data_IF_266440006331
#
_entry.id   IF_266440006331
#
_cell.length_a   1.000
_cell.length_b   1.000
_cell.length_c   1.000
_cell.angle_alpha   90.00
_cell.angle_beta   90.00
_cell.angle_gamma   90.00
#
_symmetry.space_group_name_H-M   'P 1'
#
loop_
_entity.id
_entity.type
_entity.pdbx_description
1 polymer ?
#
# COMPACT_ATOMS: atom_id res chain seq x y z
N UNK A 1 16.56 4.93 -19.92
CA UNK A 1 17.50 4.02 -20.80
C UNK A 1 18.48 4.29 -20.57
N UNK A 2 19.88 3.43 -20.63
CA UNK A 2 20.71 3.31 -20.29
C UNK A 2 22.12 4.35 -21.92
N UNK A 3 22.35 4.76 -21.55
CA UNK A 3 23.18 5.11 -22.96
C UNK A 3 24.57 5.42 -22.76
N UNK A 4 25.45 4.24 -22.77
CA UNK A 4 27.29 4.09 -22.88
C UNK A 4 27.76 5.46 -24.13
N UNK A 5 28.82 6.00 -23.82
CA UNK A 5 29.68 6.41 -24.70
C UNK A 5 31.16 5.49 -24.00
N UNK A 6 31.78 5.11 -24.87
CA UNK A 6 33.21 4.92 -25.13
C UNK A 6 34.11 6.02 -25.68
N UNK A 7 34.80 6.50 -25.08
CA UNK A 7 36.15 7.11 -25.38
C UNK A 7 37.57 6.63 -25.33
N UNK A 8 37.96 5.95 -26.30
CA UNK A 8 39.66 5.25 -26.03
C UNK A 8 40.21 5.05 -24.72
N UNK A 9 39.45 4.03 -23.46
CA UNK A 9 40.10 3.33 -22.31
C UNK A 9 39.32 3.80 -21.24
N UNK A 10 37.83 4.65 -21.00
CA UNK A 10 37.26 4.31 -20.32
C UNK A 10 35.97 4.64 -20.31
N UNK A 11 34.97 3.74 -20.00
CA UNK A 11 33.31 3.28 -20.17
C UNK A 11 32.46 4.26 -19.12
N UNK A 12 32.01 5.37 -19.33
CA UNK A 12 31.17 6.23 -18.99
C UNK A 12 29.69 5.75 -18.99
N UNK A 13 29.00 5.82 -18.08
CA UNK A 13 27.37 5.19 -18.31
C UNK A 13 26.65 6.78 -17.84
N UNK A 14 25.59 6.59 -17.97
CA UNK A 14 25.06 8.17 -18.12
C UNK A 14 22.54 7.55 -17.74
N UNK A 15 22.52 8.43 -17.01
CA UNK A 15 21.27 8.43 -16.99
C UNK A 15 20.89 9.20 -18.09
N UNK A 16 19.92 9.06 -18.80
CA UNK A 16 19.19 9.95 -19.81
C UNK A 16 17.25 9.97 -19.48
N UNK A 17 16.84 10.98 -19.90
CA UNK A 17 15.42 10.95 -19.82
C UNK A 17 15.14 10.82 -20.69
N UNK A 18 13.85 9.62 -20.34
CA UNK A 18 13.03 8.85 -21.47
C UNK A 18 11.94 9.85 -21.70
N UNK A 19 11.77 10.92 -21.60
CA UNK A 19 10.59 11.31 -21.85
C UNK A 19 10.46 11.60 -23.41
N UNK A 20 8.79 11.17 -23.57
CA UNK A 20 8.50 10.92 -25.30
C UNK A 20 7.97 11.94 -25.70
N UNK A 21 8.16 13.11 -24.58
CA UNK A 21 7.52 14.76 -25.37
C UNK A 21 8.75 15.41 -26.15
N UNK A 22 10.19 15.24 -25.57
CA UNK A 22 11.44 15.46 -26.33
C UNK A 22 10.76 15.01 -27.92
N UNK A 23 10.82 13.85 -28.30
CA UNK A 23 10.86 13.02 -30.06
C UNK A 23 9.26 14.40 -30.66
N UNK A 24 8.61 14.58 -29.93
CA UNK A 24 7.59 15.55 -30.88
C UNK A 24 7.28 16.50 -30.44
N UNK A 25 8.25 17.36 -29.67
CA UNK A 25 8.55 19.04 -29.62
C UNK A 25 10.18 18.73 -29.32
N UNK A 26 11.33 18.98 -30.15
CA UNK A 26 12.77 19.10 -30.17
C UNK A 26 13.06 20.08 -29.45
N UNK A 27 12.00 21.26 -29.00
CA UNK A 27 12.55 22.49 -28.77
C UNK A 27 12.21 22.69 -26.95
N UNK A 28 11.10 21.84 -26.56
CA UNK A 28 11.26 21.33 -24.93
C UNK A 28 12.16 19.62 -24.49
N UNK A 29 13.24 19.82 -25.63
CA UNK A 29 13.99 18.52 -25.29
C UNK A 29 15.22 18.81 -23.97
N UNK A 30 14.44 17.90 -22.85
CA UNK A 30 15.44 17.73 -21.59
C UNK A 30 16.64 17.43 -22.14
N UNK A 31 17.68 18.08 -21.76
CA UNK A 31 19.24 17.92 -22.27
C UNK A 31 19.71 17.10 -21.11
N UNK A 32 18.90 16.50 -19.74
CA UNK A 32 19.41 16.37 -18.83
C UNK A 32 19.94 14.54 -19.34
N UNK A 33 21.48 14.62 -19.28
CA UNK A 33 21.97 13.72 -18.76
C UNK A 33 23.00 13.47 -17.43
N UNK A 34 22.88 12.94 -17.06
CA UNK A 34 23.63 12.87 -15.50
C UNK A 34 24.70 11.66 -15.65
N UNK A 35 25.84 11.86 -15.05
CA UNK A 35 26.40 10.63 -15.02
C UNK A 35 25.96 9.62 -14.06
N UNK A 36 26.37 8.36 -14.15
CA UNK A 36 25.90 7.38 -12.87
C UNK A 36 26.32 7.54 -11.43
N UNK A 37 27.07 7.69 -12.19
CA UNK A 37 28.32 7.30 -10.37
C UNK A 37 28.27 8.98 -9.61
N UNK A 38 27.88 9.74 -10.53
CA UNK A 38 27.72 11.07 -9.59
C UNK A 38 26.29 10.86 -9.21
N UNK A 39 25.48 10.66 -9.99
CA UNK A 39 23.69 10.43 -9.55
C UNK A 39 23.30 9.39 -8.55
N UNK A 40 23.73 8.38 -8.39
CA UNK A 40 24.25 7.24 -7.77
C UNK A 40 24.78 7.68 -6.22
N UNK A 41 26.17 8.25 -6.20
CA UNK A 41 26.72 8.72 -4.68
C UNK A 41 25.89 9.32 -4.31
N UNK A 42 25.08 10.67 -5.03
CA UNK A 42 24.08 11.39 -4.10
C UNK A 42 22.80 10.50 -3.88
N UNK A 43 22.44 9.82 -4.60
CA UNK A 43 20.87 9.26 -3.97
C UNK A 43 21.83 7.80 -2.98
N UNK A 44 22.95 7.43 -3.36
CA UNK A 44 23.03 6.84 -2.04
C UNK A 44 23.40 7.02 -0.91
N UNK A 45 24.25 8.25 -1.14
CA UNK A 45 24.50 9.45 0.01
C UNK A 45 23.41 9.65 0.90
N UNK A 46 22.32 10.30 0.58
CA UNK A 46 21.13 10.48 0.95
C UNK A 46 20.36 9.72 1.43
N UNK A 47 20.19 8.50 0.79
CA UNK A 47 19.48 6.77 1.52
C UNK A 47 20.35 6.33 2.71
N UNK A 48 21.52 6.46 2.81
CA UNK A 48 22.96 6.38 3.96
C UNK A 48 22.40 7.61 4.90
N UNK A 49 22.38 8.56 4.89
CA UNK A 49 22.31 10.19 5.86
C UNK A 49 20.49 9.33 6.49
N UNK A 50 19.65 9.43 6.06
CA UNK A 50 18.57 9.00 6.41
C UNK A 50 18.50 7.25 7.25
N UNK A 51 19.61 6.56 6.33
CA UNK A 51 19.41 5.33 7.54
C UNK A 51 19.91 4.94 8.78
N UNK A 52 21.26 6.29 9.06
CA UNK A 52 21.83 6.80 9.87
C UNK A 52 21.20 7.48 10.63
N UNK A 53 19.70 7.94 10.75
CA UNK A 53 19.02 8.57 11.59
C UNK A 53 17.87 7.64 12.10
N UNK A 54 17.85 6.74 12.46
CA UNK A 54 16.44 5.83 12.61
C UNK A 54 15.60 6.02 13.61
N UNK A 55 15.92 7.39 13.98
CA UNK A 55 14.77 7.27 14.87
C UNK A 55 13.92 8.46 13.66
N UNK A 56 14.13 9.31 13.11
CA UNK A 56 13.56 9.86 11.87
C UNK A 56 12.37 8.89 11.11
N UNK A 57 13.09 7.71 10.47
CA UNK A 57 12.96 6.54 10.15
C UNK A 57 10.76 5.98 10.83
N UNK A 58 11.70 5.89 12.13
CA UNK A 58 10.63 5.19 13.08
C UNK A 58 9.51 6.61 13.51
N UNK A 59 10.04 8.06 13.52
CA UNK A 59 8.75 8.79 14.01
C UNK A 59 7.80 8.80 12.52
N UNK A 60 8.57 8.75 11.36
CA UNK A 60 7.98 8.46 9.77
C UNK A 60 6.81 7.78 9.95
N UNK A 61 7.23 6.81 10.20
CA UNK A 61 6.41 5.27 10.22
C UNK A 61 5.04 5.21 11.37
N UNK A 62 5.73 5.99 12.39
CA UNK A 62 4.36 6.12 13.53
C UNK A 62 3.29 7.11 13.12
N UNK A 63 3.83 7.84 12.19
CA UNK A 63 2.61 9.14 11.48
C UNK A 63 1.84 7.89 10.57
N UNK A 64 2.01 7.06 9.90
CA UNK A 64 1.85 6.78 8.61
C UNK A 64 1.23 5.67 9.58
N UNK A 65 1.21 5.09 10.59
CA UNK A 65 0.46 3.94 11.06
C UNK A 65 -0.86 4.50 11.75
N UNK A 66 -0.79 5.91 12.43
CA UNK A 66 -2.09 7.03 13.12
C UNK A 66 -2.92 7.05 11.99
N UNK A 67 -2.38 7.36 10.76
CA UNK A 67 -3.13 7.60 9.55
C UNK A 67 -3.94 6.34 9.16
N UNK A 68 -3.14 5.22 9.19
CA UNK A 68 -3.54 3.68 9.00
C UNK A 68 -4.98 3.27 9.97
N UNK A 69 -4.65 3.81 11.21
CA UNK A 69 -5.31 3.54 12.40
C UNK A 69 -6.55 4.09 12.04
N UNK A 70 -6.61 5.60 11.75
CA UNK A 70 -8.05 6.20 11.62
C UNK A 70 -8.85 5.71 10.47
N UNK A 71 -7.91 5.12 8.70
CA UNK A 71 -8.32 4.59 7.93
C UNK A 71 -9.00 3.44 8.36
N UNK A 72 -8.41 2.49 9.11
CA UNK A 72 -9.01 0.96 9.90
C UNK A 72 -10.15 1.38 10.52
N UNK A 73 -10.59 2.17 11.79
CA UNK A 73 -11.37 3.01 12.42
C UNK A 73 -12.83 3.22 11.47
N UNK A 74 -12.34 3.65 10.26
CA UNK A 74 -13.63 4.17 9.03
C UNK A 74 -13.80 2.89 8.65
N UNK A 75 -13.47 1.74 8.18
CA UNK A 75 -13.81 0.49 7.70
C UNK A 75 -14.25 -0.22 8.25
N UNK A 76 -13.86 -0.10 9.73
CA UNK A 76 -14.81 -1.26 10.70
C UNK A 76 -15.98 -0.59 11.25
N UNK A 77 -16.02 1.07 10.92
CA UNK A 77 -17.87 1.22 11.05
C UNK A 77 -18.66 1.25 10.24
N UNK A 78 -17.84 1.09 8.57
CA UNK A 78 -18.71 0.18 7.38
C UNK A 78 -18.96 -0.91 7.52
N UNK A 79 -18.21 -1.81 7.41
CA UNK A 79 -18.38 -3.32 8.09
C UNK A 79 -19.57 -3.35 9.40
N UNK A 80 -19.46 -2.44 10.03
CA UNK A 80 -20.71 -3.01 10.88
C UNK A 80 -21.74 -2.08 10.52
N UNK A 81 -21.97 -1.48 9.36
CA UNK A 81 -23.06 -0.87 9.12
C UNK A 81 -23.55 -2.40 8.12
N UNK A 82 -22.48 -2.09 6.85
CA UNK A 82 -23.52 -3.36 6.43
C UNK A 82 -23.51 -4.78 7.09
N UNK A 83 -23.19 -5.43 8.14
CA UNK A 83 -23.36 -6.29 9.08
C UNK A 83 -25.05 -6.25 9.90
N UNK A 84 -25.25 -4.25 9.85
CA UNK A 84 -26.45 -4.26 10.43
C UNK A 84 -27.67 -4.30 9.45
N UNK A 85 -27.22 -3.88 8.37
CA UNK A 85 -28.12 -4.30 6.86
C UNK A 85 -28.76 -5.86 7.06
N UNK A 86 -27.26 -6.49 6.51
CA UNK A 86 -27.54 -7.96 6.44
C UNK A 86 -28.33 -8.88 7.70
N UNK A 87 -28.40 -8.08 9.26
CA UNK A 87 -29.21 -8.84 10.41
C UNK A 87 -30.71 -7.86 9.91
N UNK A 88 -31.19 -7.20 9.61
CA UNK A 88 -32.08 -6.57 8.97
C UNK A 88 -33.02 -7.47 7.91
N UNK A 89 -31.89 -7.90 7.02
CA UNK A 89 -32.42 -8.54 6.23
C UNK A 89 -32.55 -10.19 6.64
N UNK A 90 -32.20 -10.43 7.69
CA UNK A 90 -32.55 -11.71 8.43
C UNK A 90 -33.98 -11.54 8.91
N UNK A 91 -34.15 -10.97 9.49
CA UNK A 91 -35.07 -10.56 10.28
C UNK A 91 -36.44 -9.90 9.26
N UNK A 92 -36.00 -9.31 8.16
CA UNK A 92 -37.07 -9.45 7.07
C UNK A 92 -37.96 -10.57 6.37
N UNK A 93 -36.78 -11.50 6.53
CA UNK A 93 -36.96 -12.86 5.53
C UNK A 93 -38.00 -13.71 6.70
N UNK A 94 -37.79 -13.69 8.42
CA UNK A 94 -38.57 -14.17 9.55
C UNK A 94 -39.96 -13.37 9.09
N UNK A 95 -40.48 -12.38 9.32
CA UNK A 95 -41.82 -11.51 8.96
C UNK A 95 -42.64 -12.00 7.98
N UNK A 96 -41.59 -12.25 6.74
CA UNK A 96 -42.25 -12.79 5.60
C UNK A 96 -42.47 -13.92 5.72
N UNK A 97 -41.81 -15.23 6.13
CA UNK A 97 -42.25 -16.20 6.60
C UNK A 97 -42.90 -16.79 7.39
N UNK A 98 -43.64 -15.81 8.72
CA UNK A 98 -44.61 -15.70 9.54
C UNK A 98 -45.80 -15.02 8.80
N UNK A 99 -45.93 -13.93 7.99
CA UNK A 99 -47.04 -13.91 7.27
C UNK A 99 -47.67 -15.04 6.36
N UNK A 100 -46.79 -16.09 6.15
CA UNK A 100 -47.27 -16.92 5.17
C UNK A 100 -47.70 -17.95 5.62
N UNK A 101 -47.44 -18.27 7.07
CA UNK A 101 -47.50 -18.96 8.19
C UNK A 101 -49.25 -18.63 8.76
N UNK A 102 -49.55 -17.45 8.54
CA UNK A 102 -50.78 -16.80 9.00
C UNK A 102 -51.75 -16.89 7.68
N UNK A 103 -51.28 -17.51 6.47
CA UNK A 103 -51.73 -17.22 5.20
C UNK A 103 -51.86 -15.71 4.44
N UNK A 104 -51.60 -14.71 5.25
CA UNK A 104 -51.72 -13.35 4.66
C UNK A 104 -51.03 -13.14 3.30
N UNK A 105 -50.11 -13.88 2.83
CA UNK A 105 -49.65 -13.87 1.41
C UNK A 105 -49.32 -15.50 1.16
N UNK A 106 -49.32 -15.88 -0.73
CA UNK A 106 -49.47 -16.62 -1.01
C UNK A 106 -47.81 -17.34 -1.28
N UNK A 107 -47.78 -18.55 -1.88
CA UNK A 107 -46.43 -19.18 -1.40
C UNK A 107 -45.63 -18.62 -3.13
N UNK A 108 -45.84 -17.74 -4.25
CA UNK A 108 -45.41 -17.51 -5.09
C UNK A 108 -45.17 -15.82 -4.38
N UNK A 109 -45.91 -15.10 -3.63
CA UNK A 109 -45.50 -13.73 -3.28
C UNK A 109 -44.34 -14.25 -2.33
N UNK A 110 -44.41 -15.23 -0.86
CA UNK A 110 -43.34 -15.58 -0.62
C UNK A 110 -41.74 -15.79 -1.52
N UNK A 111 -41.83 -16.60 -2.76
CA UNK A 111 -40.84 -17.18 -2.87
C UNK A 111 -40.34 -15.57 -3.83
N UNK A 112 -40.67 -14.91 -4.54
CA UNK A 112 -40.90 -13.40 -4.86
C UNK A 112 -39.52 -12.29 -3.66
N UNK A 113 -40.40 -12.14 -2.65
CA UNK A 113 -40.08 -11.94 -1.38
C UNK A 113 -38.39 -12.28 -0.51
N UNK A 114 -38.21 -13.39 -0.97
CA UNK A 114 -37.07 -14.75 -0.37
C UNK A 114 -36.25 -14.12 -1.45
N UNK A 115 -35.96 -14.45 -2.95
CA UNK A 115 -35.40 -13.76 -4.00
C UNK A 115 -34.96 -12.54 -3.90
N UNK A 116 -35.90 -11.90 -3.78
CA UNK A 116 -35.14 -10.09 -3.40
C UNK A 116 -34.34 -10.21 -2.48
N UNK A 117 -34.86 -10.34 -0.87
CA UNK A 117 -33.95 -10.31 -0.41
C UNK A 117 -32.47 -11.34 -0.11
N UNK A 118 -32.47 -12.22 -1.17
CA UNK A 118 -31.29 -13.26 -0.94
C UNK A 118 -30.61 -12.53 -2.03
N UNK A 119 -31.13 -11.77 -3.10
CA UNK A 119 -29.98 -10.57 -4.11
C UNK A 119 -29.64 -9.69 -3.10
N UNK A 120 -30.20 -8.89 -2.45
CA UNK A 120 -29.60 -8.05 -1.57
C UNK A 120 -28.73 -8.47 -0.86
N UNK A 121 -28.78 -9.29 -0.11
CA UNK A 121 -27.61 -10.34 0.78
C UNK A 121 -26.36 -10.60 0.07
N UNK A 122 -26.82 -11.04 -0.81
CA UNK A 122 -25.56 -11.49 -1.88
C UNK A 122 -24.60 -10.40 -2.28
N UNK A 123 -25.04 -9.22 -2.57
CA UNK A 123 -24.18 -7.90 -3.24
C UNK A 123 -23.94 -7.07 -1.40
N UNK A 124 -24.60 -7.27 -0.41
CA UNK A 124 -23.99 -6.84 0.67
C UNK A 124 -22.73 -8.01 1.11
N UNK A 125 -22.92 -8.98 1.12
CA UNK A 125 -22.03 -10.08 1.57
C UNK A 125 -20.99 -10.10 0.37
N UNK A 126 -20.74 -9.56 -0.77
CA UNK A 126 -19.89 -9.38 -1.58
C UNK A 126 -19.43 -8.00 -1.22
N UNK A 127 -19.55 -7.09 -1.09
CA UNK A 127 -19.03 -5.76 -0.21
C UNK A 127 -18.48 -5.88 0.88
N UNK A 128 -18.92 -6.72 1.61
CA UNK A 128 -18.37 -6.70 2.98
C UNK A 128 -17.10 -8.07 2.65
N UNK A 129 -16.79 -8.76 2.02
CA UNK A 129 -15.60 -9.91 1.51
C UNK A 129 -14.83 -8.50 0.55
N UNK A 130 -15.12 -7.85 0.44
CA UNK A 130 -14.68 -6.96 -0.43
C UNK A 130 -13.30 -6.05 0.46
N UNK A 131 -14.15 -5.32 1.47
CA UNK A 131 -13.96 -4.28 2.93
C UNK A 131 -12.88 -5.51 3.28
N UNK A 132 -13.26 -6.67 3.74
CA UNK A 132 -12.27 -7.24 4.69
C UNK A 132 -10.65 -8.05 4.18
N UNK A 133 -10.83 -7.77 2.71
CA UNK A 133 -10.04 -8.20 1.99
C UNK A 133 -8.96 -6.87 2.03
N UNK A 134 -9.71 -5.66 1.85
CA UNK A 134 -9.06 -4.62 2.14
C UNK A 134 -8.14 -4.28 3.19
N UNK A 135 -9.03 -4.36 4.40
CA UNK A 135 -8.45 -4.26 5.81
C UNK A 135 -7.30 -5.51 5.93
N UNK A 136 -7.47 -6.58 5.76
CA UNK A 136 -6.17 -7.55 5.32
C UNK A 136 -5.11 -7.14 5.00
N UNK A 137 -4.86 -6.66 3.54
CA UNK A 137 -4.13 -6.14 3.32
C UNK A 137 -3.43 -4.81 4.12
N UNK A 138 -4.03 -3.91 4.11
CA UNK A 138 -3.36 -3.18 5.38
C UNK A 138 -2.78 -3.10 6.01
N UNK A 139 -3.48 -4.37 6.89
CA UNK A 139 -2.84 -4.54 8.37
C UNK A 139 -1.90 -5.41 8.36
N UNK A 140 -1.34 -6.07 7.27
CA UNK A 140 -0.06 -6.60 6.32
C UNK A 140 0.90 -5.51 6.26
N UNK A 141 0.48 -4.74 5.75
CA UNK A 141 1.33 -3.60 5.37
C UNK A 141 1.98 -2.83 6.35
N UNK A 142 0.95 -2.70 7.84
CA UNK A 142 1.29 -2.32 8.79
C UNK A 142 2.43 -2.93 9.32
N UNK A 143 1.77 -4.11 9.48
CA UNK A 143 2.90 -5.51 10.18
C UNK A 143 4.15 -5.65 9.58
N UNK A 144 4.67 -5.22 8.60
CA UNK A 144 5.50 -5.84 7.54
C UNK A 144 6.27 -4.16 7.84
N UNK A 145 5.90 -3.00 7.43
CA UNK A 145 6.97 -1.49 8.01
C UNK A 145 7.06 -1.48 9.46
N UNK A 146 5.82 -2.32 10.56
CA UNK A 146 6.43 -2.13 12.14
C UNK A 146 7.75 -3.05 12.05
N UNK A 147 8.00 -4.18 11.38
CA UNK A 147 9.04 -5.14 11.80
C UNK A 147 10.15 -4.04 10.89
N UNK A 148 10.30 -3.63 9.79
CA UNK A 148 11.30 -3.07 9.22
C UNK A 148 11.84 -1.94 10.05
N UNK A 149 11.34 -0.94 10.91
CA UNK A 149 11.79 -0.26 11.59
C UNK A 149 12.43 -0.99 13.15
N UNK A 150 11.81 -1.68 13.21
CA UNK A 150 12.58 -2.29 14.50
C UNK A 150 13.59 -3.00 13.90
N UNK A 151 13.81 -3.02 12.91
CA UNK A 151 15.08 -3.56 12.23
C UNK A 151 16.23 -2.49 12.08
N UNK A 152 15.71 -1.95 11.87
CA UNK A 152 16.24 -0.69 11.72
C UNK A 152 17.09 -0.05 12.88
N UNK A 153 16.20 0.31 14.14
CA UNK A 153 16.79 0.33 15.52
C UNK A 153 17.40 -0.49 16.16
N UNK A 154 17.80 -1.90 15.76
CA UNK A 154 18.71 -2.74 16.08
C UNK A 154 19.70 -2.68 15.27
N UNK A 155 19.87 -2.57 14.00
CA UNK A 155 20.93 -2.23 13.46
C UNK A 155 21.97 -0.94 13.93
N UNK A 156 21.41 -0.04 13.92
CA UNK A 156 21.80 1.21 14.12
C UNK A 156 22.33 1.18 15.51
N UNK A 157 22.63 0.20 16.21
CA UNK A 157 22.82 -0.37 17.83
C UNK A 157 24.13 -1.32 17.44
N UNK A 158 25.03 -2.16 16.36
CA UNK A 158 25.19 -3.11 16.42
C UNK A 158 26.47 -3.33 15.16
N UNK A 159 26.43 -2.36 14.19
CA UNK A 159 26.79 -3.01 12.46
C UNK A 159 27.63 -2.07 12.38
N UNK A 160 27.84 -0.35 12.55
CA UNK A 160 27.94 0.68 11.59
C UNK A 160 29.92 0.63 11.89
N UNK A 161 29.98 -0.11 13.12
CA UNK A 161 31.50 0.85 13.62
C UNK A 161 32.63 -0.05 13.37
N UNK A 162 32.04 -1.22 12.12
CA UNK A 162 33.24 -2.59 12.13
C UNK A 162 34.05 -2.04 10.02
N UNK A 163 33.28 -1.08 9.25
CA UNK A 163 33.53 -1.25 7.81
C UNK A 163 34.14 0.07 7.39
N UNK A 164 34.17 1.44 8.64
CA UNK A 164 34.98 2.24 8.83
C UNK A 164 36.53 2.45 8.66
N UNK A 165 36.96 1.42 9.28
CA UNK A 165 38.09 1.45 9.91
C UNK A 165 39.60 1.20 8.97
N UNK A 166 39.64 1.27 7.89
CA UNK A 166 40.80 0.50 7.18
C UNK A 166 41.23 0.43 5.83
N UNK A 167 40.82 2.10 5.55
CA UNK A 167 42.09 2.83 4.56
C UNK A 167 42.46 3.53 4.65
N UNK A 168 43.49 4.13 5.58
CA UNK A 168 44.17 4.90 5.84
C UNK A 168 45.53 4.74 6.32
N UNK A 169 46.55 3.88 6.16
CA UNK A 169 47.67 3.83 6.86
C UNK A 169 48.69 2.43 5.85
N UNK A 170 49.13 2.96 4.33
CA UNK A 170 50.46 1.98 4.15
C UNK A 170 50.52 2.38 2.47
N UNK A 171 51.43 3.21 2.50
CA UNK A 171 52.42 3.50 1.48
C UNK A 171 51.88 4.55 0.19
#
# INVERSE_FOLDING_TARGET
>A
MFARTTRTSQTYQYYQCSSQVAKLLPEQWCRGSVRVEEADARVWGAVLSVLNQPEQIAEEVEKRCASLEEQEASLVQEQRAIESVLARCDREEQRWAEAYAVEVINLAELKAYRAEIAERRRDLQTELELLESQRQTMQRGVAEVARLVEYCRRGSGTAWGVLGGREAAGV
#
